data_IF_379856309238
#
_entry.id   IF_379856309238
#
_cell.length_a   1.000
_cell.length_b   1.000
_cell.length_c   1.000
_cell.angle_alpha   90.00
_cell.angle_beta   90.00
_cell.angle_gamma   90.00
#
_symmetry.space_group_name_H-M   'P 1'
#
loop_
_entity.id
_entity.type
_entity.pdbx_description
1 polymer ?
#
# COMPACT_ATOMS: atom_id res chain seq x y z
N UNK A 1 -18.65 13.83 -14.80
CA UNK A 1 -17.50 13.77 -14.61
C UNK A 1 -16.95 13.26 -13.26
N UNK A 2 -16.20 12.23 -13.05
CA UNK A 2 -16.04 11.95 -12.04
C UNK A 2 -15.43 12.65 -10.85
N UNK A 3 -15.82 12.63 -9.69
CA UNK A 3 -14.74 13.73 -8.54
C UNK A 3 -13.67 13.16 -7.87
N UNK A 4 -12.76 13.73 -7.68
CA UNK A 4 -11.36 13.70 -7.19
C UNK A 4 -11.52 12.51 -5.85
N UNK A 5 -12.64 12.94 -5.22
CA UNK A 5 -13.10 11.94 -4.12
C UNK A 5 -13.17 10.59 -4.95
N UNK A 6 -14.33 10.22 -5.67
CA UNK A 6 -14.47 9.12 -6.05
C UNK A 6 -13.11 8.42 -6.81
N UNK A 7 -12.11 8.92 -7.44
CA UNK A 7 -10.64 8.40 -8.01
C UNK A 7 -10.21 7.88 -6.79
N UNK A 8 -9.72 8.63 -5.62
CA UNK A 8 -9.16 8.33 -4.67
C UNK A 8 -9.52 7.11 -3.97
N UNK A 9 -11.23 6.66 -3.69
CA UNK A 9 -11.93 5.88 -2.85
C UNK A 9 -11.87 5.04 -3.89
N UNK A 10 -11.77 4.85 -5.03
CA UNK A 10 -11.73 3.46 -6.40
C UNK A 10 -10.34 3.00 -6.35
N UNK A 11 -9.21 3.88 -6.30
CA UNK A 11 -7.69 3.27 -6.16
C UNK A 11 -7.78 3.00 -4.65
N UNK A 12 -8.21 3.14 -3.81
CA UNK A 12 -8.27 2.27 -2.50
C UNK A 12 -8.88 1.09 -2.96
N UNK A 13 -10.04 1.41 -3.17
CA UNK A 13 -10.90 -0.23 -3.19
C UNK A 13 -9.82 -1.04 -4.17
N UNK A 14 -9.31 -0.46 -5.29
CA UNK A 14 -8.55 -1.48 -6.22
C UNK A 14 -7.29 -1.85 -5.13
N UNK A 15 -6.31 -0.96 -4.14
CA UNK A 15 -5.83 -1.88 -3.35
C UNK A 15 -5.94 -2.98 -2.58
N UNK A 16 -7.14 -2.82 -1.96
CA UNK A 16 -7.26 -3.77 -0.84
C UNK A 16 -8.01 -4.71 -1.33
N UNK A 17 -8.82 -4.92 -2.93
CA UNK A 17 -9.20 -6.24 -2.96
C UNK A 17 -7.83 -7.14 -3.90
N UNK A 18 -6.76 -6.26 -4.35
CA UNK A 18 -5.61 -7.09 -5.37
C UNK A 18 -4.29 -7.20 -4.11
N UNK A 19 -4.43 -6.86 -2.48
CA UNK A 19 -3.45 -6.91 -1.71
C UNK A 19 -3.45 -8.49 -1.56
N UNK A 20 -2.66 -9.06 -1.35
CA UNK A 20 -2.10 -10.74 -0.44
C UNK A 20 -2.19 -10.16 0.87
N UNK A 21 -3.27 -9.89 1.13
CA UNK A 21 -3.08 -10.48 2.78
C UNK A 21 -2.97 -10.99 3.67
N UNK A 22 -2.63 -12.18 3.17
CA UNK A 22 -1.47 -13.54 3.45
C UNK A 22 -0.31 -13.22 3.86
N UNK A 23 0.08 -12.46 3.11
CA UNK A 23 1.47 -11.93 2.91
C UNK A 23 1.70 -10.73 3.59
N UNK A 24 0.21 -9.99 3.86
CA UNK A 24 1.02 -8.75 4.63
C UNK A 24 0.73 -9.20 5.75
N UNK A 25 -0.17 -9.83 6.35
CA UNK A 25 -0.45 -10.09 7.67
C UNK A 25 0.61 -11.17 7.99
N UNK A 26 1.33 -12.01 7.63
CA UNK A 26 2.91 -12.52 8.50
C UNK A 26 3.73 -11.84 8.17
N UNK A 27 3.79 -10.55 7.64
CA UNK A 27 4.84 -9.41 8.02
C UNK A 27 5.10 -8.93 9.61
N UNK A 28 6.53 -8.67 10.09
CA UNK A 28 6.43 -8.29 10.87
C UNK A 28 5.96 -6.62 11.76
N UNK A 29 5.78 -6.39 12.38
CA UNK A 29 6.05 -4.56 12.61
C UNK A 29 7.30 -3.93 12.35
N UNK A 30 7.57 -3.16 11.94
CA UNK A 30 6.68 -1.85 11.53
C UNK A 30 5.95 -2.26 9.92
N UNK A 31 6.33 -2.86 9.31
CA UNK A 31 6.02 -3.29 8.01
C UNK A 31 4.83 -3.98 7.38
N UNK A 32 4.37 -4.51 8.58
CA UNK A 32 2.99 -5.01 8.25
C UNK A 32 1.60 -3.49 8.48
N UNK A 33 1.93 -3.19 9.34
CA UNK A 33 1.66 -1.40 9.22
C UNK A 33 1.35 -0.56 8.42
N UNK A 34 3.09 -0.42 7.92
CA UNK A 34 3.21 0.35 6.79
C UNK A 34 2.67 -0.01 5.29
N UNK A 35 2.70 -1.00 5.37
CA UNK A 35 1.72 -1.66 3.96
C UNK A 35 0.11 -1.87 3.88
N UNK A 36 -0.44 -1.40 5.70
CA UNK A 36 -1.57 -1.43 5.40
C UNK A 36 -2.02 -0.02 4.99
N UNK A 37 -1.30 1.41 5.75
CA UNK A 37 -1.10 2.61 5.39
C UNK A 37 -0.98 2.65 3.77
N UNK A 38 -0.06 2.06 3.26
CA UNK A 38 0.13 2.45 2.07
C UNK A 38 -1.55 2.37 0.76
N UNK A 39 -2.57 0.97 1.40
CA UNK A 39 -3.19 0.32 1.02
C UNK A 39 -4.59 1.24 1.37
N UNK A 40 -4.05 2.01 2.18
CA UNK A 40 -5.41 3.00 2.48
C UNK A 40 -5.30 4.37 1.96
N UNK A 41 -4.20 4.96 2.56
CA UNK A 41 -3.45 6.10 1.41
C UNK A 41 -2.86 6.09 0.17
N UNK A 42 -2.44 5.44 -0.33
CA UNK A 42 -1.62 5.59 -1.45
C UNK A 42 -0.26 5.92 -1.46
N UNK A 43 0.16 6.93 -0.29
CA UNK A 43 1.19 7.39 -0.20
C UNK A 43 2.43 6.37 0.04
N UNK A 44 3.22 5.74 -0.84
CA UNK A 44 4.07 4.96 -0.74
C UNK A 44 5.52 5.59 0.21
N UNK A 45 5.62 6.73 -0.26
CA UNK A 45 7.01 7.90 0.52
C UNK A 45 6.29 7.44 1.96
N UNK A 46 5.60 7.87 2.52
CA UNK A 46 5.26 7.93 3.90
C UNK A 46 5.29 6.30 4.14
N UNK A 47 5.00 6.00 3.60
CA UNK A 47 4.69 3.93 3.93
C UNK A 47 5.99 3.67 4.30
N UNK A 48 7.29 3.96 3.44
CA UNK A 48 8.59 3.57 2.99
C UNK A 48 9.27 3.99 4.08
N UNK A 49 9.05 5.21 4.89
CA UNK A 49 9.26 5.84 6.34
C UNK A 49 8.57 4.84 7.28
N UNK A 50 7.96 4.78 7.28
CA UNK A 50 6.88 4.22 8.40
C UNK A 50 7.62 2.88 8.67
N UNK A 51 8.10 2.14 7.56
CA UNK A 51 8.36 0.55 7.16
C UNK A 51 9.91 0.42 7.61
N UNK A 52 10.79 1.93 8.07
CA UNK A 52 12.16 2.15 7.66
C UNK A 52 12.83 1.55 7.02
N UNK A 53 12.44 1.31 5.72
CA UNK A 53 12.94 1.12 4.36
C UNK A 53 13.43 2.39 3.51
N UNK A 54 14.45 1.78 2.39
CA UNK A 54 14.28 2.77 1.48
C UNK A 54 12.97 2.75 0.55
N UNK A 55 12.47 4.00 -0.81
CA UNK A 55 11.39 3.40 -1.17
C UNK A 55 11.61 2.63 -1.79
N UNK A 56 12.88 1.81 -2.79
CA UNK A 56 13.06 1.35 -3.34
C UNK A 56 12.19 -0.05 -3.03
N UNK A 57 13.23 -0.39 -1.64
CA UNK A 57 12.51 -1.94 -1.32
C UNK A 57 11.45 -1.99 -0.56
N UNK A 58 10.83 -0.76 0.08
CA UNK A 58 9.52 -0.62 -0.04
C UNK A 58 8.46 -1.26 -0.97
N UNK A 59 8.71 -0.27 -2.25
CA UNK A 59 7.76 -0.54 -3.90
C UNK A 59 8.19 -1.95 -3.83
N UNK A 60 9.05 -2.83 -3.75
CA UNK A 60 9.70 -4.01 -4.07
C UNK A 60 8.48 -4.84 -3.08
N UNK A 61 9.08 -4.33 -1.30
CA UNK A 61 7.95 -5.05 -0.61
C UNK A 61 6.60 -5.42 -1.03
N UNK A 62 5.74 -3.97 -1.15
CA UNK A 62 4.26 -4.02 -2.27
C UNK A 62 4.16 -4.69 -3.35
N UNK A 63 4.74 -4.53 -4.26
CA UNK A 63 4.76 -5.47 -5.21
C UNK A 63 4.74 -7.29 -4.70
N UNK A 64 5.77 -7.26 -4.06
CA UNK A 64 5.53 -8.98 -3.20
C UNK A 64 3.99 -9.50 -2.80
N UNK A 65 3.65 -8.05 -2.17
CA UNK A 65 2.40 -7.70 -1.49
C UNK A 65 0.96 -7.73 -2.37
N UNK A 66 1.47 -7.76 -3.56
CA UNK A 66 0.39 -7.66 -5.01
C UNK A 66 -0.49 -6.09 -4.72
N UNK A 67 0.01 -5.14 -4.13
CA UNK A 67 -0.33 -3.63 -3.95
C UNK A 67 -0.12 -3.19 -5.09
N UNK A 68 -1.35 -3.04 -5.75
CA UNK A 68 -0.89 -2.47 -7.61
C UNK A 68 -0.96 -0.61 -6.99
N UNK A 69 0.26 -0.06 -7.87
CA UNK A 69 0.51 1.88 -7.90
C UNK A 69 -0.67 2.10 -8.57
N UNK A 70 -1.77 2.09 -7.71
CA UNK A 70 -2.87 3.74 -8.40
C UNK A 70 -3.27 4.52 -7.00
N UNK A 71 -3.39 6.02 -7.85
CA UNK A 71 -3.38 6.94 -6.73
C UNK A 71 -4.36 7.93 -7.17
#
# INVERSE_FOLDING_TARGET
MKSVKEYVEKAREIRRKRADWNFINSQPEPIKSALIYYIETGDFRTASKLAGLQVNDFLDLAYRAKIPTVT
#
